data_IF_877446857290
#
_entry.id   IF_877446857290
#
_cell.length_a   1.000
_cell.length_b   1.000
_cell.length_c   1.000
_cell.angle_alpha   90.00
_cell.angle_beta   90.00
_cell.angle_gamma   90.00
#
_symmetry.space_group_name_H-M   'P 1'
#
loop_
_entity.id
_entity.type
_entity.pdbx_description
1 polymer ?
#
# COMPACT_ATOMS: atom_id res chain seq x y z
N UNK A 1 -14.97 -9.96 -17.42
CA UNK A 1 -14.14 -10.35 -16.58
C UNK A 1 -14.20 -12.03 -16.30
N UNK A 2 -15.45 -12.39 -17.05
CA UNK A 2 -15.25 -14.01 -17.52
C UNK A 2 -14.66 -14.82 -18.24
N UNK A 3 -14.29 -15.59 -18.31
CA UNK A 3 -13.77 -16.43 -19.73
C UNK A 3 -14.34 -17.84 -19.19
N UNK A 4 -14.62 -18.22 -20.32
CA UNK A 4 -15.41 -19.80 -20.10
C UNK A 4 -15.96 -19.81 -19.12
N UNK A 5 -16.77 -19.54 -18.37
CA UNK A 5 -17.46 -19.74 -17.31
C UNK A 5 -16.74 -19.35 -15.98
N UNK A 6 -15.62 -19.24 -15.97
CA UNK A 6 -14.79 -19.34 -14.95
C UNK A 6 -14.29 -17.36 -14.54
N UNK A 7 -13.76 -17.47 -13.44
CA UNK A 7 -13.40 -16.30 -13.36
C UNK A 7 -11.94 -15.86 -13.60
N UNK A 8 -12.08 -14.80 -14.22
CA UNK A 8 -10.24 -14.50 -14.39
C UNK A 8 -9.29 -14.58 -13.22
N UNK A 9 -8.21 -14.45 -13.24
CA UNK A 9 -7.24 -14.48 -12.04
C UNK A 9 -7.27 -13.14 -11.33
N UNK A 10 -7.36 -11.99 -12.59
CA UNK A 10 -7.77 -10.90 -12.28
C UNK A 10 -9.06 -10.35 -11.68
N UNK A 11 -9.75 -11.20 -11.74
CA UNK A 11 -11.30 -10.97 -11.01
C UNK A 11 -11.08 -11.39 -9.59
N UNK A 12 -10.31 -12.29 -9.59
CA UNK A 12 -10.35 -12.33 -7.87
C UNK A 12 -9.11 -11.71 -7.35
N UNK A 13 -8.13 -11.39 -7.95
CA UNK A 13 -7.49 -10.69 -7.25
C UNK A 13 -8.04 -9.18 -7.08
N UNK A 14 -8.75 -8.50 -8.05
CA UNK A 14 -9.54 -7.44 -7.56
C UNK A 14 -10.61 -7.25 -6.98
N UNK A 15 -11.66 -8.32 -6.75
CA UNK A 15 -12.46 -8.46 -6.28
C UNK A 15 -12.79 -9.23 -5.22
N UNK A 16 -11.79 -10.68 -5.02
CA UNK A 16 -12.04 -11.67 -4.39
C UNK A 16 -11.81 -10.77 -2.91
N UNK A 17 -12.87 -11.74 -1.67
CA UNK A 17 -12.86 -11.20 -0.79
C UNK A 17 -11.86 -11.55 0.03
N UNK A 18 -11.60 -12.97 -0.24
CA UNK A 18 -9.84 -13.73 0.33
C UNK A 18 -8.85 -14.15 -1.20
N UNK A 19 -8.25 -13.27 -2.16
CA UNK A 19 -7.67 -13.74 -2.47
C UNK A 19 -6.57 -14.44 -2.28
N UNK A 20 -5.70 -14.45 -1.06
CA UNK A 20 -5.01 -15.36 -0.30
C UNK A 20 -5.04 -16.75 -0.51
N UNK A 21 -6.34 -17.46 -0.51
CA UNK A 21 -6.69 -18.75 -0.62
C UNK A 21 -6.37 -18.91 -2.07
N UNK A 22 -6.27 -18.56 -3.29
CA UNK A 22 -5.91 -18.97 -4.70
C UNK A 22 -4.35 -18.71 -4.80
N UNK A 23 -3.66 -17.50 -4.24
CA UNK A 23 -2.43 -16.70 -4.58
C UNK A 23 -2.20 -16.32 -2.97
N UNK A 24 -1.26 -17.31 -2.53
CA UNK A 24 -0.75 -16.86 -1.35
C UNK A 24 0.27 -15.47 -1.07
N UNK A 25 1.01 -15.52 -2.35
CA UNK A 25 1.72 -14.27 -2.41
C UNK A 25 1.38 -13.03 -2.58
N UNK A 26 -0.71 -12.57 -2.55
CA UNK A 26 -1.08 -11.37 -2.57
C UNK A 26 -1.22 -11.16 -1.22
N UNK A 27 0.10 -10.49 -0.60
CA UNK A 27 0.35 -9.27 0.45
C UNK A 27 1.32 -8.69 0.55
N UNK A 28 0.81 -7.03 1.33
CA UNK A 28 1.61 -6.20 0.79
C UNK A 28 2.49 -6.47 2.74
N UNK A 29 3.60 -6.35 2.80
CA UNK A 29 4.69 -6.59 4.03
C UNK A 29 5.35 -5.40 3.94
N UNK A 30 4.62 -4.40 5.14
CA UNK A 30 5.11 -3.45 5.14
C UNK A 30 6.08 -3.36 7.16
N UNK A 31 7.32 -2.32 6.41
CA UNK A 31 8.14 -2.72 7.42
C UNK A 31 8.77 -1.09 7.97
N UNK A 32 8.64 -1.05 9.42
CA UNK A 32 8.91 0.51 9.99
C UNK A 32 10.48 0.01 10.27
N UNK A 33 11.32 0.90 9.70
CA UNK A 33 12.64 0.86 9.69
C UNK A 33 13.85 2.55 9.91
N UNK A 34 14.19 2.26 11.32
CA UNK A 34 15.26 3.18 11.72
C UNK A 34 16.46 3.72 10.57
N UNK A 35 16.92 2.38 10.44
CA UNK A 35 18.35 2.48 9.20
C UNK A 35 17.70 0.87 8.73
N UNK A 36 18.32 1.08 7.58
CA UNK A 36 18.12 -0.81 6.32
C UNK A 36 18.47 -1.67 7.15
N UNK A 37 19.11 -2.06 8.89
CA UNK A 37 19.53 -2.90 9.69
C UNK A 37 18.20 -2.75 10.83
N UNK A 38 17.85 -1.40 11.24
CA UNK A 38 16.72 -1.41 12.14
C UNK A 38 15.47 -1.69 12.17
N UNK A 39 15.19 -3.13 11.97
CA UNK A 39 13.54 -3.20 12.33
C UNK A 39 12.58 -2.37 13.51
N UNK A 40 11.98 -1.28 13.72
CA UNK A 40 10.94 -1.34 14.29
C UNK A 40 9.74 -1.87 14.42
N UNK A 41 9.18 -2.70 13.30
CA UNK A 41 7.94 -2.91 13.49
C UNK A 41 7.80 -3.39 11.63
N UNK A 42 6.68 -5.00 11.85
CA UNK A 42 6.59 -5.53 10.54
C UNK A 42 5.22 -5.67 10.89
N UNK A 43 4.23 -5.49 9.61
CA UNK A 43 2.78 -5.65 9.76
C UNK A 43 2.72 -6.13 8.46
N UNK A 44 1.61 -7.02 7.78
CA UNK A 44 1.26 -7.76 6.69
C UNK A 44 -0.55 -7.19 6.40
N UNK A 45 -0.18 -6.45 5.19
CA UNK A 45 -1.93 -5.77 4.93
C UNK A 45 -2.34 -7.09 3.77
N UNK A 46 -3.52 -7.67 4.14
CA UNK A 46 -4.16 -8.72 2.80
C UNK A 46 -5.37 -8.00 2.34
N UNK A 47 -5.78 -8.63 1.19
CA UNK A 47 -6.95 -8.03 0.69
C UNK A 47 -6.97 -8.30 -0.46
N UNK A 48 -8.07 -7.94 -0.92
CA UNK A 48 -7.93 -7.53 -2.40
C UNK A 48 -7.19 -5.94 -2.62
N UNK A 49 -6.32 -6.29 -4.35
CA UNK A 49 -5.47 -5.41 -4.78
C UNK A 49 -6.31 -3.73 -4.41
N UNK A 50 -7.12 -3.77 -4.51
CA UNK A 50 -8.04 -1.96 -3.72
C UNK A 50 -8.35 -1.96 -2.65
N UNK A 51 -8.33 -2.59 -2.10
CA UNK A 51 -8.37 -2.56 -0.22
C UNK A 51 -6.96 -2.31 0.20
N UNK A 52 -6.12 -3.47 -0.08
CA UNK A 52 -4.56 -3.41 0.17
C UNK A 52 -4.02 -1.93 -0.18
N UNK A 53 -4.34 -1.25 -1.35
CA UNK A 53 -3.97 0.18 -2.12
C UNK A 53 -4.75 1.09 -0.93
N UNK A 54 -5.82 1.01 -0.63
CA UNK A 54 -6.52 1.44 -0.28
C UNK A 54 -6.53 1.77 1.45
N UNK A 55 -6.34 0.74 2.39
CA UNK A 55 -5.70 0.35 3.60
C UNK A 55 -4.08 0.92 3.63
N UNK A 56 -3.74 0.96 2.81
CA UNK A 56 -2.25 1.06 2.89
C UNK A 56 -1.75 2.50 2.85
N UNK A 57 -2.37 3.30 1.76
CA UNK A 57 -2.74 4.71 1.91
C UNK A 57 -2.74 5.81 3.15
N UNK A 58 -4.15 5.05 3.42
CA UNK A 58 -4.45 5.62 4.75
C UNK A 58 -3.89 5.50 5.82
N UNK A 59 -2.99 4.22 6.02
CA UNK A 59 -1.97 3.79 7.07
C UNK A 59 -0.75 5.20 7.03
N UNK A 60 -0.87 5.04 6.02
CA UNK A 60 1.01 5.77 5.44
C UNK A 60 0.19 7.61 6.06
N UNK A 61 -0.70 7.82 5.15
CA UNK A 61 -1.08 9.34 5.44
C UNK A 61 -1.30 9.49 7.26
N UNK A 62 -1.74 8.64 7.72
CA UNK A 62 -2.34 8.89 9.11
C UNK A 62 -1.46 9.30 10.45
N UNK A 63 -0.47 8.29 10.02
CA UNK A 63 0.70 7.33 10.85
C UNK A 63 2.22 8.01 10.70
N UNK A 64 2.83 8.41 9.32
CA UNK A 64 3.78 8.36 9.02
C UNK A 64 4.10 9.66 8.46
N UNK A 65 3.61 10.12 7.23
CA UNK A 65 3.45 11.55 6.43
C UNK A 65 3.30 12.59 7.36
N UNK A 66 3.88 13.69 7.12
CA UNK A 66 3.72 15.17 8.10
C UNK A 66 2.47 15.82 7.37
N UNK A 67 1.76 16.54 8.44
CA UNK A 67 1.16 17.20 8.05
C UNK A 67 1.19 18.48 7.90
N UNK A 68 1.54 19.27 6.16
CA UNK A 68 1.89 21.20 6.68
C UNK A 68 0.73 21.77 7.01
N UNK A 69 0.75 22.86 8.05
CA UNK A 69 0.35 23.71 8.87
C UNK A 69 0.30 24.63 8.64
N UNK A 70 -1.08 25.33 7.50
CA UNK A 70 -0.87 26.87 7.11
C UNK A 70 -2.31 27.03 7.57
N UNK A 71 -2.19 28.43 8.13
CA UNK A 71 -3.02 29.38 8.43
C UNK A 71 -3.77 30.08 7.13
N UNK A 72 -5.05 29.87 6.96
CA UNK A 72 -5.89 31.21 5.78
C UNK A 72 -6.93 31.58 6.77
N UNK A 73 -6.58 33.25 6.91
CA UNK A 73 -7.34 33.78 8.23
C UNK A 73 -7.28 33.66 9.27
N UNK A 74 -8.48 32.66 10.24
CA UNK A 74 -8.39 32.45 11.13
C UNK A 74 -8.67 30.85 10.70
N UNK A 75 -8.81 30.25 9.82
CA UNK A 75 -8.68 28.48 9.63
C UNK A 75 -7.26 27.74 9.29
N UNK A 76 -7.20 26.90 10.47
CA UNK A 76 -6.09 25.88 10.25
C UNK A 76 -6.19 25.23 9.15
N UNK A 77 -5.13 24.81 8.16
CA UNK A 77 -5.37 24.14 7.03
C UNK A 77 -4.10 23.21 7.48
N UNK A 78 -4.28 21.42 7.22
CA UNK A 78 -3.72 20.86 7.11
C UNK A 78 -3.31 20.28 5.82
N UNK A 79 -2.39 20.35 5.02
CA UNK A 79 -1.77 19.83 4.07
C UNK A 79 -1.06 18.56 4.31
N UNK A 80 -1.27 17.48 3.72
CA UNK A 80 -0.22 16.35 3.38
C UNK A 80 0.74 16.44 2.98
N UNK A 81 2.18 15.91 3.61
CA UNK A 81 3.35 15.84 2.86
C UNK A 81 3.17 15.29 1.17
N UNK A 82 2.12 14.27 1.00
CA UNK A 82 1.83 14.07 -0.41
C UNK A 82 0.62 13.83 -0.22
N UNK A 83 0.04 13.35 -1.65
CA UNK A 83 -1.41 13.58 -2.58
C UNK A 83 -1.36 12.24 -2.23
N UNK A 84 -2.80 12.06 -1.30
CA UNK A 84 -3.23 10.38 -1.14
C UNK A 84 -3.03 9.70 -2.74
N UNK A 85 -3.74 10.23 -3.43
CA UNK A 85 -3.63 10.12 -4.75
C UNK A 85 -2.44 9.17 -5.54
N UNK A 86 -1.40 10.31 -4.81
CA UNK A 86 -0.05 9.33 -5.87
C UNK A 86 -0.15 8.21 -5.39
N UNK A 87 0.31 8.36 -3.65
CA UNK A 87 0.81 7.49 -2.84
C UNK A 87 -0.32 6.16 -3.17
N UNK A 88 -1.86 6.22 -3.32
CA UNK A 88 -2.48 5.06 -4.14
C UNK A 88 -2.03 4.36 -5.15
N UNK A 89 -1.67 5.11 -5.97
CA UNK A 89 -1.19 4.98 -7.48
C UNK A 89 0.33 4.29 -7.51
N UNK A 90 0.72 4.80 -6.83
CA UNK A 90 2.68 4.48 -6.09
C UNK A 90 2.28 2.72 -5.62
N UNK A 91 1.46 2.61 -5.02
CA UNK A 91 0.66 1.40 -4.08
C UNK A 91 0.53 0.17 -5.14
N UNK A 92 -0.52 1.33 -5.76
CA UNK A 92 -1.55 -0.09 -6.40
C UNK A 92 -0.48 -0.75 -8.27
N UNK A 93 0.46 0.65 -8.47
CA UNK A 93 1.52 -0.21 -9.68
C UNK A 93 2.63 -0.87 -8.62
N UNK A 94 3.00 -0.65 -7.70
CA UNK A 94 3.65 -2.10 -7.10
C UNK A 94 2.98 -3.21 -6.88
N UNK A 95 1.84 -3.43 -6.82
CA UNK A 95 0.71 -4.66 -6.42
C UNK A 95 -0.02 -5.26 -8.34
N UNK A 96 -0.11 -4.07 -8.92
CA UNK A 96 -0.07 -4.63 -10.14
C UNK A 96 1.01 -5.35 -11.01
N UNK A 97 2.02 -4.24 -11.32
CA UNK A 97 3.39 -5.07 -11.68
C UNK A 97 4.15 -6.15 -11.15
N UNK A 98 3.75 -6.55 -10.46
CA UNK A 98 4.46 -7.70 -9.76
C UNK A 98 4.72 -8.95 -10.59
N UNK A 99 5.42 -9.82 -9.96
CA UNK A 99 5.81 -11.03 -11.11
C UNK A 99 5.67 -12.09 -9.50
N UNK A 100 4.85 -12.91 -9.53
CA UNK A 100 3.94 -13.36 -8.68
C UNK A 100 4.56 -14.43 -7.73
N UNK A 101 5.77 -14.58 -8.77
CA UNK A 101 6.70 -15.68 -8.38
C UNK A 101 7.93 -15.16 -7.66
N UNK A 102 8.12 -13.99 -6.99
CA UNK A 102 9.01 -13.47 -5.99
C UNK A 102 8.47 -13.46 -4.36
N UNK A 103 9.26 -12.09 -3.65
CA UNK A 103 8.70 -11.88 -2.36
C UNK A 103 7.65 -10.88 -2.42
N UNK A 104 7.42 -11.03 -1.12
CA UNK A 104 6.48 -9.77 -1.14
C UNK A 104 6.42 -8.57 -1.11
N UNK A 105 5.63 -7.72 -1.81
CA UNK A 105 5.56 -6.17 -2.35
C UNK A 105 6.00 -5.39 -0.59
N UNK A 106 7.05 -5.07 -0.68
CA UNK A 106 7.88 -4.20 1.04
C UNK A 106 7.98 -3.12 0.64
N UNK A 107 7.17 -2.36 2.02
CA UNK A 107 7.31 -0.66 2.01
C UNK A 107 7.87 -0.80 3.07
N UNK A 108 9.21 -0.18 2.65
CA UNK A 108 9.87 0.84 4.01
C UNK A 108 9.40 2.11 4.03
N UNK A 109 9.91 2.36 5.31
CA UNK A 109 9.19 3.25 6.10
C UNK A 109 10.65 3.99 6.69
N UNK A 110 11.29 5.39 6.51
CA UNK A 110 12.23 6.10 7.42
C UNK A 110 11.63 7.16 7.40
N UNK A 111 12.69 8.38 8.63
CA UNK A 111 12.34 9.28 8.79
C UNK A 111 12.12 10.38 7.78
N UNK A 112 12.75 10.22 7.08
CA UNK A 112 12.60 11.08 5.37
C UNK A 112 12.23 10.54 4.40
N UNK A 113 12.26 9.51 4.25
CA UNK A 113 11.67 8.89 3.00
C UNK A 113 10.63 7.48 3.38
N UNK A 114 9.91 7.15 2.26
CA UNK A 114 9.64 5.93 2.33
C UNK A 114 9.82 5.28 0.74
N UNK A 115 10.20 3.64 0.89
CA UNK A 115 10.22 3.35 -0.35
C UNK A 115 9.52 2.10 -0.48
N UNK A 116 9.23 1.61 -2.01
CA UNK A 116 7.98 0.75 -2.41
C UNK A 116 9.08 -0.04 -3.48
N UNK A 117 9.36 -1.43 -2.61
CA UNK A 117 9.82 -2.63 -3.27
C UNK A 117 9.24 -3.77 -3.70
N UNK A 118 9.40 -4.25 -5.37
CA UNK A 118 8.22 -5.13 -5.71
C UNK A 118 8.98 -6.09 -6.79
#
# INVERSE_FOLDING_TARGET
>A
MIENEKLKRAAILLFGKDPIRFYPNVIVNRQILLTDSDLLSQELIEGNIFEMADTTTEILDKKYFKKIISYEGNHRIETPEYPNEAIREIVLNAIVHRQYTGAPIQISIYEDKFIVWN
#
